data_IF_758058643678
#
_entry.id   IF_758058643678
#
_cell.length_a   1.000
_cell.length_b   1.000
_cell.length_c   1.000
_cell.angle_alpha   90.00
_cell.angle_beta   90.00
_cell.angle_gamma   90.00
#
_symmetry.space_group_name_H-M   'P 1'
#
loop_
_entity.id
_entity.type
_entity.pdbx_description
1 polymer ?
#
# COMPACT_ATOMS: atom_id res chain seq x y z
N UNK A 1 -16.14 -6.54 5.46
CA UNK A 1 -15.85 -6.61 7.02
C UNK A 1 -15.95 -5.25 7.60
N UNK A 2 -17.16 -4.99 8.42
CA UNK A 2 -17.47 -3.41 8.52
C UNK A 2 -16.60 -3.04 9.29
N UNK A 3 -15.97 -3.68 10.21
CA UNK A 3 -14.94 -3.42 11.69
C UNK A 3 -13.31 -3.81 11.52
N UNK A 4 -12.40 -2.93 11.78
CA UNK A 4 -11.19 -4.11 11.82
C UNK A 4 -10.66 -3.85 12.95
N UNK A 5 -10.87 -4.83 13.89
CA UNK A 5 -10.04 -4.97 15.08
C UNK A 5 -8.47 -5.75 15.15
N UNK A 6 -8.16 -5.49 16.68
CA UNK A 6 -6.56 -6.17 16.74
C UNK A 6 -6.64 -7.44 16.53
N UNK A 7 -7.41 -8.60 16.97
CA UNK A 7 -7.99 -9.67 16.71
C UNK A 7 -7.67 -10.08 15.52
N UNK A 8 -8.50 -9.67 14.80
CA UNK A 8 -8.79 -9.94 13.41
C UNK A 8 -8.10 -9.39 12.46
N UNK A 9 -6.85 -8.90 12.93
CA UNK A 9 -5.81 -8.06 12.41
C UNK A 9 -4.89 -9.72 12.29
N UNK A 10 -4.39 -10.29 13.75
CA UNK A 10 -3.60 -11.45 13.74
C UNK A 10 -4.03 -12.49 13.31
N UNK A 11 -5.80 -12.96 12.59
CA UNK A 11 -6.02 -13.72 11.69
C UNK A 11 -5.73 -13.32 10.11
N UNK A 12 -5.70 -12.46 9.46
CA UNK A 12 -5.13 -12.05 8.27
C UNK A 12 -3.73 -12.33 7.99
N UNK A 13 -2.57 -12.70 9.11
CA UNK A 13 -1.48 -13.43 8.94
C UNK A 13 -1.78 -14.27 9.42
N UNK A 14 -2.26 -15.30 9.60
CA UNK A 14 -2.08 -16.87 10.07
C UNK A 14 -2.39 -17.25 8.80
N UNK A 15 -1.29 -18.05 8.26
CA UNK A 15 -1.30 -18.72 6.78
C UNK A 15 -2.27 -19.70 6.91
N UNK A 16 -3.48 -19.11 5.96
CA UNK A 16 -5.11 -20.05 5.36
C UNK A 16 -3.94 -21.17 4.81
N UNK A 17 -3.84 -22.61 5.37
CA UNK A 17 -3.37 -23.54 5.29
C UNK A 17 -4.79 -24.02 4.26
N UNK A 18 -5.11 -23.87 3.09
CA UNK A 18 -5.94 -24.51 2.26
C UNK A 18 -5.50 -25.80 1.76
N UNK A 19 -6.30 -27.09 2.29
CA UNK A 19 -6.00 -27.89 1.37
C UNK A 19 -5.70 -27.70 -0.04
N UNK A 20 -4.69 -28.41 -0.80
CA UNK A 20 -5.09 -28.17 -2.43
C UNK A 20 -6.07 -29.32 -2.90
N UNK A 21 -6.83 -29.11 -4.04
CA UNK A 21 -7.98 -30.24 -4.69
C UNK A 21 -6.95 -31.19 -5.17
N UNK A 22 -7.46 -32.34 -4.99
CA UNK A 22 -6.68 -33.53 -5.38
C UNK A 22 -6.39 -33.42 -6.80
N UNK A 23 -5.12 -33.61 -6.96
CA UNK A 23 -4.58 -34.21 -8.68
C UNK A 23 -5.03 -35.05 -8.90
N UNK A 24 -5.67 -35.46 -10.14
CA UNK A 24 -6.18 -36.43 -10.63
C UNK A 24 -5.27 -37.02 -11.18
N UNK A 25 -4.65 -38.12 -10.66
CA UNK A 25 -3.40 -38.88 -10.78
C UNK A 25 -4.00 -39.63 -12.47
N UNK A 26 -2.91 -39.04 -13.37
CA UNK A 26 -3.13 -39.91 -14.75
C UNK A 26 -3.04 -41.55 -14.42
N UNK A 27 -4.11 -41.56 -15.36
CA UNK A 27 -4.57 -43.28 -15.54
C UNK A 27 -3.72 -43.33 -16.72
N UNK A 28 -3.05 -44.05 -17.72
CA UNK A 28 -2.23 -44.47 -18.82
C UNK A 28 -3.86 -45.23 -19.55
N UNK A 29 -4.01 -44.77 -20.42
CA UNK A 29 -5.06 -45.57 -21.34
C UNK A 29 -4.36 -45.62 -22.51
N UNK A 30 -4.00 -47.21 -22.73
CA UNK A 30 -3.40 -47.39 -23.87
C UNK A 30 -4.24 -47.02 -25.16
N UNK A 31 -4.20 -46.74 -26.52
CA UNK A 31 -5.41 -46.71 -27.26
C UNK A 31 -4.40 -47.68 -28.57
N UNK A 32 -5.64 -48.79 -28.71
CA UNK A 32 -5.47 -49.37 -29.60
C UNK A 32 -6.08 -48.81 -30.98
N UNK A 33 -5.65 -48.84 -32.43
CA UNK A 33 -5.84 -48.19 -33.19
C UNK A 33 -5.94 -49.46 -34.36
N UNK A 34 -7.26 -50.53 -34.61
CA UNK A 34 -7.72 -50.80 -35.56
C UNK A 34 -7.55 -50.38 -37.12
N UNK A 35 -7.54 -51.06 -38.51
CA UNK A 35 -7.16 -50.42 -39.41
C UNK A 35 -8.70 -49.75 -40.11
N UNK A 36 -8.99 -48.72 -41.03
CA UNK A 36 -9.70 -48.90 -41.88
C UNK A 36 -9.19 -47.35 -43.02
N UNK A 37 -9.09 -48.00 -44.36
CA UNK A 37 -8.98 -46.85 -45.35
C UNK A 37 -9.81 -45.80 -45.55
N UNK A 38 -9.25 -44.83 -46.33
CA UNK A 38 -9.63 -44.31 -47.67
C UNK A 38 -9.25 -42.65 -47.76
N UNK A 39 -8.14 -42.77 -48.88
CA UNK A 39 -7.78 -41.94 -49.82
C UNK A 39 -6.81 -40.37 -49.19
N UNK A 40 -6.18 -39.64 -49.68
CA UNK A 40 -5.34 -38.40 -51.00
C UNK A 40 -5.99 -37.33 -50.82
N UNK A 41 -5.41 -36.18 -50.66
CA UNK A 41 -4.14 -36.11 -51.39
C UNK A 41 -3.77 -34.47 -51.39
N UNK A 42 -2.03 -34.47 -51.22
CA UNK A 42 -1.14 -32.95 -51.25
C UNK A 42 -1.55 -31.39 -50.53
N UNK A 43 -0.89 -31.15 -49.93
CA UNK A 43 0.09 -30.21 -50.58
C UNK A 43 1.43 -29.97 -49.67
N UNK A 44 2.37 -29.81 -49.87
CA UNK A 44 4.04 -29.30 -49.02
C UNK A 44 4.35 -28.43 -48.96
N UNK A 45 5.39 -28.07 -48.12
CA UNK A 45 5.91 -27.12 -47.97
C UNK A 45 6.37 -26.27 -46.42
N UNK A 46 7.39 -26.65 -45.91
CA UNK A 46 8.65 -26.27 -45.69
C UNK A 46 9.43 -25.11 -45.55
N UNK A 47 9.63 -25.07 -44.27
CA UNK A 47 10.76 -23.70 -44.42
C UNK A 47 11.67 -24.60 -42.76
N UNK A 48 12.61 -24.53 -43.29
CA UNK A 48 14.29 -24.93 -42.20
C UNK A 48 14.44 -23.37 -42.35
N UNK A 49 15.10 -22.38 -41.62
CA UNK A 49 16.58 -22.43 -41.62
C UNK A 49 17.48 -21.90 -40.96
N UNK A 50 18.43 -22.09 -40.45
CA UNK A 50 19.64 -22.29 -39.37
C UNK A 50 20.08 -21.20 -39.18
N UNK A 51 20.80 -20.83 -38.17
CA UNK A 51 22.20 -19.90 -37.75
C UNK A 51 23.01 -20.51 -36.88
N UNK A 52 23.86 -21.24 -36.48
CA UNK A 52 24.51 -21.41 -35.95
C UNK A 52 26.23 -20.90 -35.97
N UNK A 53 26.33 -19.85 -34.73
CA UNK A 53 27.62 -19.71 -34.84
C UNK A 53 28.13 -20.04 -33.23
N UNK A 54 29.42 -20.55 -32.88
CA UNK A 54 29.66 -20.98 -31.44
C UNK A 54 30.75 -20.61 -30.99
N UNK A 55 30.97 -20.36 -29.49
CA UNK A 55 31.78 -20.42 -28.61
C UNK A 55 31.80 -21.05 -27.16
N UNK A 56 32.60 -22.29 -27.23
CA UNK A 56 32.52 -22.18 -25.28
C UNK A 56 33.89 -22.23 -24.78
N UNK A 57 33.39 -21.39 -23.54
CA UNK A 57 34.37 -21.74 -22.83
C UNK A 57 34.29 -21.82 -21.37
N UNK A 58 34.48 -22.91 -20.83
CA UNK A 58 34.47 -23.49 -19.47
C UNK A 58 33.85 -22.62 -17.96
N UNK A 59 33.60 -23.88 -17.29
CA UNK A 59 33.10 -24.13 -15.94
C UNK A 59 33.91 -22.87 -14.67
N UNK A 60 33.77 -22.04 -13.98
CA UNK A 60 34.11 -22.33 -12.65
C UNK A 60 32.92 -22.12 -11.66
N UNK A 61 32.35 -23.04 -10.84
CA UNK A 61 31.74 -23.01 -9.85
C UNK A 61 32.38 -22.11 -8.82
N UNK A 62 31.80 -21.03 -8.06
CA UNK A 62 31.62 -20.83 -6.55
C UNK A 62 30.28 -20.11 -6.21
N UNK A 63 30.12 -20.28 -5.41
CA UNK A 63 29.19 -20.19 -4.61
C UNK A 63 28.60 -18.86 -3.94
N UNK A 64 27.21 -18.34 -4.32
CA UNK A 64 26.16 -17.41 -3.12
C UNK A 64 26.35 -16.62 -2.38
N UNK A 65 26.11 -15.23 -2.68
CA UNK A 65 25.19 -14.54 -1.44
C UNK A 65 23.82 -13.90 -2.00
N UNK A 66 22.66 -13.84 -2.35
CA UNK A 66 22.53 -12.92 -2.99
C UNK A 66 20.58 -13.49 -1.62
N UNK A 67 20.66 -12.54 -0.74
CA UNK A 67 19.59 -13.09 0.05
C UNK A 67 18.03 -12.30 -0.71
N UNK A 68 17.54 -12.93 -1.56
CA UNK A 68 16.45 -12.91 -1.99
C UNK A 68 15.06 -13.84 -1.87
N UNK A 69 13.85 -13.37 -1.41
CA UNK A 69 13.06 -14.10 -1.20
C UNK A 69 12.82 -15.38 -0.87
N UNK A 70 12.18 -15.01 0.73
CA UNK A 70 11.61 -16.50 1.19
C UNK A 70 10.49 -17.09 0.89
N UNK A 71 10.09 -17.15 -0.21
CA UNK A 71 8.65 -18.30 -0.16
C UNK A 71 8.71 -18.86 0.47
N UNK A 72 7.92 -19.46 1.14
CA UNK A 72 7.84 -20.94 1.78
C UNK A 72 7.38 -22.01 1.07
N UNK A 73 8.10 -23.26 1.01
CA UNK A 73 7.23 -24.11 0.45
C UNK A 73 7.53 -25.48 1.35
N UNK A 74 6.62 -26.06 1.85
CA UNK A 74 6.47 -27.11 3.10
C UNK A 74 6.05 -28.50 2.40
N UNK A 75 7.24 -29.03 2.39
CA UNK A 75 7.25 -30.81 2.84
C UNK A 75 6.54 -31.53 3.56
N UNK A 76 5.55 -32.07 3.46
CA UNK A 76 4.56 -33.00 4.41
C UNK A 76 5.45 -33.86 5.01
N UNK A 77 5.66 -34.00 6.90
CA UNK A 77 5.28 -35.40 7.56
C UNK A 77 4.88 -34.91 8.80
N UNK A 78 3.87 -36.21 8.66
CA UNK A 78 3.08 -36.37 10.22
C UNK A 78 3.69 -36.41 11.64
N UNK A 79 3.17 -35.86 12.77
CA UNK A 79 2.86 -36.37 13.71
C UNK A 79 3.86 -35.63 14.24
N UNK A 80 3.16 -34.54 15.23
CA UNK A 80 3.50 -33.80 16.56
C UNK A 80 2.49 -33.38 17.43
N UNK A 81 2.42 -34.20 18.75
CA UNK A 81 0.97 -34.23 19.56
C UNK A 81 1.65 -32.70 20.30
N UNK A 82 1.16 -31.63 20.65
CA UNK A 82 1.73 -30.77 21.66
C UNK A 82 1.93 -29.31 20.59
N UNK A 83 1.05 -28.30 20.40
CA UNK A 83 1.27 -27.08 19.79
C UNK A 83 2.43 -26.10 20.42
N UNK A 84 3.30 -25.73 19.88
CA UNK A 84 4.25 -25.02 20.81
C UNK A 84 3.84 -23.86 20.75
N UNK A 85 4.18 -22.83 21.77
CA UNK A 85 3.53 -21.30 21.69
C UNK A 85 3.66 -20.82 20.62
N UNK A 86 2.98 -20.89 19.35
CA UNK A 86 3.03 -19.62 18.32
C UNK A 86 3.88 -18.56 18.38
N UNK A 87 5.02 -18.19 18.22
CA UNK A 87 5.65 -17.43 18.26
C UNK A 87 4.99 -16.25 17.28
N UNK A 88 4.76 -15.13 18.06
CA UNK A 88 4.10 -13.68 17.64
C UNK A 88 4.78 -12.85 16.93
N UNK A 89 4.79 -13.28 15.06
CA UNK A 89 5.89 -12.78 14.25
C UNK A 89 5.40 -11.55 13.55
N UNK A 90 4.81 -10.89 14.45
CA UNK A 90 3.92 -9.50 14.23
C UNK A 90 5.21 -8.20 14.38
N UNK A 91 6.53 -8.65 14.95
CA UNK A 91 7.15 -7.46 14.91
C UNK A 91 7.99 -7.35 13.94
N UNK A 92 8.19 -7.23 12.65
CA UNK A 92 8.40 -7.06 11.39
C UNK A 92 7.63 -6.72 9.98
N UNK A 93 6.62 -6.05 10.49
CA UNK A 93 5.80 -5.67 9.21
C UNK A 93 5.87 -4.31 8.86
N UNK A 94 6.63 -3.99 7.82
CA UNK A 94 6.52 -2.61 6.84
C UNK A 94 5.92 -2.03 6.13
N UNK A 95 5.08 -3.03 5.63
CA UNK A 95 4.15 -2.22 4.78
C UNK A 95 2.81 -3.05 5.14
N UNK A 96 1.46 -2.34 5.10
CA UNK A 96 0.26 -3.15 4.93
C UNK A 96 -0.85 -2.55 4.12
N UNK A 97 -1.58 -3.29 3.35
CA UNK A 97 -2.46 -2.74 2.30
C UNK A 97 -3.65 -3.14 1.92
N UNK A 98 -4.60 -2.45 2.55
CA UNK A 98 -6.05 -2.34 3.07
C UNK A 98 -6.95 -1.97 1.99
N UNK A 99 -6.82 -1.91 0.45
CA UNK A 99 -7.10 -0.43 -0.30
C UNK A 99 -8.48 -1.70 -0.86
N UNK A 100 -9.14 -0.78 -1.12
CA UNK A 100 -10.60 -1.61 -1.85
C UNK A 100 -11.65 -2.42 -1.11
N UNK A 101 -11.54 -2.23 -0.13
CA UNK A 101 -12.52 -3.04 1.45
C UNK A 101 -13.22 -2.30 1.72
N UNK A 102 -13.96 -2.88 2.35
CA UNK A 102 -15.29 -2.53 3.25
C UNK A 102 -15.62 -1.76 4.58
N UNK A 103 -14.23 -1.46 4.52
CA UNK A 103 -13.88 -1.24 6.18
C UNK A 103 -14.66 0.57 6.43
N UNK A 104 -15.37 0.14 7.75
CA UNK A 104 -16.08 1.93 7.80
C UNK A 104 -15.73 2.26 9.76
N UNK A 105 -15.31 1.01 10.30
CA UNK A 105 -14.46 1.09 11.27
C UNK A 105 -13.45 0.79 11.66
N UNK A 106 -12.02 1.05 12.24
CA UNK A 106 -11.31 0.69 13.09
C UNK A 106 -10.59 0.97 14.19
N UNK A 107 -10.62 0.43 15.05
CA UNK A 107 -10.98 0.59 16.63
C UNK A 107 -9.35 0.78 16.99
N UNK A 108 -9.16 2.05 17.60
CA UNK A 108 -7.72 2.67 18.60
C UNK A 108 -6.78 1.19 18.62
N UNK A 109 -6.20 1.31 18.32
CA UNK A 109 -5.13 0.10 18.79
C UNK A 109 -4.89 -0.77 18.01
N UNK A 110 -5.81 -1.08 17.17
CA UNK A 110 -5.51 -1.97 15.73
C UNK A 110 -3.99 -2.08 15.71
N UNK A 111 -3.29 -0.61 15.09
CA UNK A 111 -1.91 -0.98 14.68
C UNK A 111 -0.93 -0.76 16.15
N UNK A 112 -1.58 -1.04 17.25
CA UNK A 112 -0.43 -0.37 18.29
C UNK A 112 0.72 -1.06 18.09
N UNK A 113 0.25 -2.54 17.81
CA UNK A 113 1.90 -3.65 17.92
C UNK A 113 2.86 -3.71 16.73
N UNK A 114 2.32 -2.65 15.58
CA UNK A 114 2.93 -3.12 14.24
C UNK A 114 4.26 -1.81 14.47
N UNK A 115 5.16 -1.54 15.09
CA UNK A 115 5.89 -0.86 15.79
C UNK A 115 7.12 -0.24 14.52
N UNK A 116 6.86 -1.03 13.71
CA UNK A 116 7.75 -1.13 12.47
C UNK A 116 7.34 -0.41 11.00
N UNK A 117 5.62 -0.19 11.31
CA UNK A 117 5.05 0.16 10.22
C UNK A 117 5.44 1.19 9.55
N UNK A 118 6.05 1.17 8.31
CA UNK A 118 6.36 2.22 7.46
C UNK A 118 5.33 2.79 6.38
N UNK A 119 4.57 1.98 5.90
CA UNK A 119 3.44 2.20 4.84
C UNK A 119 2.23 1.46 5.34
N UNK A 120 1.55 2.14 5.52
CA UNK A 120 -0.09 1.61 5.50
C UNK A 120 -0.80 2.66 4.54
N UNK A 121 -1.74 1.68 3.88
CA UNK A 121 -2.96 2.26 2.75
C UNK A 121 -4.23 1.73 3.38
N UNK A 122 -5.57 2.45 3.55
CA UNK A 122 -6.48 2.14 3.96
C UNK A 122 -7.53 3.05 3.03
N UNK A 123 -7.04 3.23 1.07
CA UNK A 123 -7.76 3.79 0.79
C UNK A 123 -8.45 2.69 -0.09
N UNK A 124 -9.93 3.82 -0.54
CA UNK A 124 -10.78 3.14 -1.37
C UNK A 124 -11.90 1.92 0.29
N UNK A 125 -11.98 2.61 0.97
CA UNK A 125 -12.86 1.56 1.91
C UNK A 125 -13.91 3.02 2.73
N UNK A 126 -14.70 2.85 3.58
CA UNK A 126 -15.78 3.51 3.87
C UNK A 126 -15.75 4.34 5.20
N UNK A 127 -14.37 4.49 5.74
CA UNK A 127 -13.77 5.39 6.90
C UNK A 127 -14.76 6.30 7.22
N UNK A 128 -15.22 6.79 8.25
CA UNK A 128 -15.81 7.96 8.80
C UNK A 128 -14.47 8.39 9.48
N UNK A 129 -13.61 8.32 10.22
CA UNK A 129 -12.36 8.62 11.26
C UNK A 129 -11.18 7.75 10.94
N UNK A 130 -10.09 8.42 11.24
CA UNK A 130 -8.69 8.07 11.23
C UNK A 130 -8.69 7.25 12.58
N UNK A 131 -7.99 6.09 12.25
CA UNK A 131 -7.21 5.07 13.79
C UNK A 131 -6.22 5.72 14.37
N UNK A 132 -5.57 5.51 15.46
CA UNK A 132 -4.28 5.76 16.21
C UNK A 132 -2.82 5.17 15.13
N UNK A 133 -2.80 6.58 14.16
CA UNK A 133 -1.39 5.89 13.07
C UNK A 133 0.28 5.16 14.30
N UNK A 134 0.47 4.34 13.36
CA UNK A 134 1.52 3.75 13.84
C UNK A 134 2.79 4.98 13.60
N UNK A 135 3.87 5.26 14.69
CA UNK A 135 4.68 6.43 14.66
C UNK A 135 6.00 6.29 13.79
N UNK A 136 6.14 5.71 13.55
CA UNK A 136 7.06 5.04 12.05
C UNK A 136 6.95 5.26 10.80
N UNK A 137 5.38 5.70 10.41
CA UNK A 137 4.91 6.00 9.01
C UNK A 137 5.67 7.06 8.49
N UNK A 138 6.38 6.24 6.84
CA UNK A 138 6.76 7.01 6.31
C UNK A 138 5.69 7.66 4.90
N UNK A 139 5.03 6.82 4.64
CA UNK A 139 3.49 6.84 3.95
C UNK A 139 1.93 6.17 4.61
N UNK A 140 1.71 7.23 4.32
CA UNK A 140 -0.06 7.08 4.98
C UNK A 140 -0.94 7.33 3.69
N UNK A 141 -1.45 6.41 3.26
CA UNK A 141 -2.95 6.57 2.36
C UNK A 141 -4.17 6.05 3.06
N UNK A 142 -5.13 7.39 2.80
CA UNK A 142 -6.40 6.99 3.09
C UNK A 142 -7.11 7.72 1.87
N UNK A 143 -7.15 7.95 1.01
CA UNK A 143 -7.94 8.57 -0.32
C UNK A 143 -8.94 7.86 -0.41
N UNK A 144 -10.25 8.21 -1.04
CA UNK A 144 -11.27 7.68 -1.40
C UNK A 144 -12.06 6.96 -0.08
N UNK A 145 -12.37 7.59 1.05
CA UNK A 145 -13.04 7.54 2.09
C UNK A 145 -13.71 8.43 2.43
N UNK A 146 -14.78 8.13 3.39
CA UNK A 146 -15.56 9.45 4.05
C UNK A 146 -15.56 9.93 5.42
N UNK A 147 -14.02 10.59 5.36
CA UNK A 147 -13.45 10.54 6.18
C UNK A 147 -13.55 12.74 6.49
N UNK A 148 -14.12 12.90 7.48
CA UNK A 148 -14.53 14.39 7.90
C UNK A 148 -13.59 14.68 8.87
N UNK A 149 -13.48 16.02 8.84
CA UNK A 149 -12.51 16.78 10.12
C UNK A 149 -12.49 16.45 11.24
N UNK A 150 -13.67 16.23 11.68
CA UNK A 150 -13.84 15.72 13.02
C UNK A 150 -13.09 14.26 13.26
N UNK A 151 -13.69 13.67 12.56
CA UNK A 151 -12.99 12.27 12.23
C UNK A 151 -11.54 12.34 12.03
N UNK A 152 -10.62 13.39 12.37
CA UNK A 152 -9.21 13.30 12.74
C UNK A 152 -9.13 14.31 13.78
N UNK A 153 -8.36 13.41 15.39
CA UNK A 153 -8.09 13.92 16.14
C UNK A 153 -6.95 14.57 15.54
N UNK A 154 -7.02 16.29 16.68
CA UNK A 154 -5.97 17.26 16.55
C UNK A 154 -4.29 16.88 16.74
N UNK A 155 -4.12 15.72 17.00
CA UNK A 155 -2.78 15.55 17.29
C UNK A 155 -2.43 13.85 16.25
N UNK A 156 -3.29 13.66 15.09
CA UNK A 156 -3.04 12.91 14.15
C UNK A 156 -2.24 12.69 14.00
N UNK A 157 -1.34 13.47 13.50
CA UNK A 157 -0.21 13.27 12.73
C UNK A 157 0.47 13.90 13.78
N UNK A 158 1.11 14.58 14.74
CA UNK A 158 2.09 15.04 15.47
C UNK A 158 3.37 14.42 16.03
N UNK A 159 2.90 12.97 15.80
CA UNK A 159 4.11 12.12 16.35
C UNK A 159 4.58 11.15 15.28
N UNK A 160 4.18 11.99 13.75
CA UNK A 160 4.44 11.13 12.66
C UNK A 160 6.04 11.93 12.11
N UNK A 161 7.17 11.49 12.67
CA UNK A 161 8.42 12.46 12.29
C UNK A 161 8.50 12.26 11.32
N UNK A 162 8.91 11.14 10.34
CA UNK A 162 9.20 10.16 9.39
C UNK A 162 8.27 10.17 7.63
N UNK A 163 6.71 10.87 8.78
CA UNK A 163 5.46 10.90 7.06
C UNK A 163 6.56 11.85 6.28
N UNK A 164 6.38 10.95 5.22
CA UNK A 164 6.90 11.84 3.39
C UNK A 164 5.90 12.30 2.94
N UNK A 165 4.50 11.09 3.07
CA UNK A 165 3.68 11.54 2.19
C UNK A 165 2.41 10.77 2.69
N UNK A 166 1.42 11.74 2.45
CA UNK A 166 -0.08 11.61 3.19
C UNK A 166 -1.11 11.93 1.66
N UNK A 167 -1.69 11.11 1.67
CA UNK A 167 -2.90 11.04 0.87
C UNK A 167 -4.27 10.59 1.29
N UNK A 168 -5.05 11.59 1.85
CA UNK A 168 -6.34 12.24 1.82
C UNK A 168 -7.52 12.98 1.35
N UNK A 169 -7.03 12.62 -0.71
CA UNK A 169 -7.99 13.18 -1.21
C UNK A 169 -8.85 12.26 -1.61
N UNK A 170 -10.19 12.87 -2.21
CA UNK A 170 -11.17 12.33 -2.33
C UNK A 170 -12.50 11.56 -0.76
N UNK A 171 -12.33 12.88 -0.19
CA UNK A 171 -12.82 12.58 1.09
C UNK A 171 -14.11 13.94 1.28
N UNK A 172 -14.35 13.98 2.68
CA UNK A 172 -15.08 14.98 3.21
C UNK A 172 -14.52 15.75 3.58
N UNK A 173 -13.20 15.74 3.91
CA UNK A 173 -12.25 17.03 5.03
C UNK A 173 -13.31 18.44 4.70
N UNK A 174 -13.24 19.22 5.87
CA UNK A 174 -13.93 20.54 6.15
C UNK A 174 -12.98 21.70 6.08
N UNK A 175 -11.35 20.99 6.48
CA UNK A 175 -10.11 21.52 6.85
C UNK A 175 -8.98 20.87 6.67
N UNK A 176 -7.70 21.51 6.53
CA UNK A 176 -6.54 20.95 6.40
C UNK A 176 -6.23 20.36 7.59
N UNK A 177 -5.72 19.29 7.88
CA UNK A 177 -5.40 18.80 9.46
C UNK A 177 -4.67 18.97 9.94
N UNK A 178 -4.86 19.25 11.49
CA UNK A 178 -3.77 20.07 12.23
C UNK A 178 -2.15 19.71 12.40
N UNK A 179 -1.68 20.22 12.95
CA UNK A 179 -0.26 19.47 13.06
C UNK A 179 0.48 18.78 12.33
N UNK A 180 0.47 19.19 10.94
CA UNK A 180 1.28 18.11 9.80
C UNK A 180 2.68 18.61 10.26
N UNK A 181 3.40 17.63 10.21
CA UNK A 181 4.72 17.19 10.47
C UNK A 181 5.67 17.85 9.60
N UNK A 182 6.89 18.21 9.87
CA UNK A 182 7.84 18.88 8.96
C UNK A 182 8.69 18.17 8.47
N UNK A 183 8.66 16.50 8.10
CA UNK A 183 8.91 15.60 7.23
C UNK A 183 8.04 15.76 6.59
N UNK A 184 6.98 16.08 5.97
CA UNK A 184 5.97 16.09 4.87
C UNK A 184 6.48 16.72 3.96
N UNK A 185 6.69 16.02 2.42
CA UNK A 185 7.03 16.26 1.41
C UNK A 185 6.07 16.07 0.39
N UNK A 186 5.03 15.75 0.60
CA UNK A 186 3.69 15.30 -0.60
C UNK A 186 2.24 15.43 0.48
N UNK A 187 1.20 16.22 -0.17
CA UNK A 187 0.07 16.43 0.87
C UNK A 187 -1.02 16.11 -0.18
N UNK A 188 -1.81 15.60 -0.56
CA UNK A 188 -2.57 15.34 -1.29
C UNK A 188 -4.40 15.60 -0.31
N UNK A 189 -4.81 16.93 -0.91
CA UNK A 189 -5.96 16.89 -0.33
C UNK A 189 -7.34 17.43 -1.08
N UNK A 190 -6.71 17.18 -2.61
CA UNK A 190 -7.90 17.50 -3.72
C UNK A 190 -9.21 16.56 -3.68
N UNK A 191 -10.30 17.05 -3.68
CA UNK A 191 -11.58 17.09 -4.11
C UNK A 191 -12.13 16.10 -2.64
N UNK A 192 -12.27 17.29 -1.77
CA UNK A 192 -12.37 17.17 -0.22
C UNK A 192 -13.42 18.54 -0.60
N UNK A 193 -13.70 19.09 0.83
CA UNK A 193 -14.73 19.97 1.14
C UNK A 193 -14.21 20.89 1.81
N UNK A 194 -13.09 21.80 1.70
CA UNK A 194 -12.02 22.82 2.77
C UNK A 194 -12.39 24.14 2.10
N UNK A 195 -13.21 24.46 3.13
CA UNK A 195 -13.45 26.20 3.12
C UNK A 195 -12.51 27.20 3.16
N UNK A 196 -11.69 26.75 4.74
CA UNK A 196 -10.94 27.44 5.10
C UNK A 196 -9.68 27.08 5.39
N UNK A 197 -8.42 28.10 5.67
CA UNK A 197 -7.34 27.56 5.97
C UNK A 197 -7.12 29.03 7.21
N UNK A 198 -5.94 28.82 7.72
CA UNK A 198 -5.28 29.98 8.51
C UNK A 198 -3.86 30.25 8.08
N UNK A 199 -3.30 31.50 8.70
CA UNK A 199 -1.47 31.66 8.01
C UNK A 199 -0.92 30.40 9.15
N UNK A 200 -1.34 29.79 9.91
CA UNK A 200 -0.78 28.40 10.85
C UNK A 200 -0.61 27.02 9.75
N UNK A 201 -1.37 27.21 9.00
CA UNK A 201 -2.11 26.00 8.11
C UNK A 201 -0.66 25.23 7.63
N UNK A 202 -0.11 25.48 6.86
CA UNK A 202 1.29 25.48 6.45
C UNK A 202 2.58 25.93 7.09
N UNK A 203 2.54 27.45 7.43
CA UNK A 203 3.19 28.14 7.97
C UNK A 203 3.69 28.07 9.51
N UNK A 204 4.02 28.91 10.66
CA UNK A 204 4.24 29.66 11.79
C UNK A 204 4.25 31.40 11.51
N UNK A 205 3.04 31.80 11.73
CA UNK A 205 2.66 32.53 11.36
C UNK A 205 3.22 33.81 12.57
N UNK A 206 4.10 33.30 13.44
CA UNK A 206 4.77 34.17 14.49
C UNK A 206 6.18 33.83 13.88
N UNK A 207 6.84 33.64 12.85
CA UNK A 207 8.29 33.41 12.46
C UNK A 207 8.27 33.65 10.89
N UNK A 208 8.40 35.11 10.42
CA UNK A 208 8.61 35.28 9.23
C UNK A 208 9.50 34.47 8.60
N UNK A 209 10.69 34.26 9.35
CA UNK A 209 12.27 33.35 8.39
C UNK A 209 11.60 32.37 8.82
N UNK A 210 10.49 31.14 8.63
CA UNK A 210 10.33 30.43 8.50
C UNK A 210 10.36 29.59 7.35
N UNK A 211 10.53 28.45 6.70
CA UNK A 211 10.43 28.57 5.40
C UNK A 211 10.46 26.70 5.48
N UNK A 212 9.57 25.49 5.45
CA UNK A 212 9.31 24.58 5.01
C UNK A 212 9.74 24.21 3.92
N UNK A 213 10.90 23.53 4.59
CA UNK A 213 11.98 23.37 3.08
C UNK A 213 11.66 22.29 2.44
N UNK A 214 10.98 21.09 3.04
CA UNK A 214 11.02 19.76 2.94
C UNK A 214 9.82 19.38 1.58
N UNK A 215 8.99 20.47 1.97
CA UNK A 215 7.37 20.18 1.03
C UNK A 215 8.11 20.57 -0.20
N UNK A 216 7.28 19.80 -1.26
CA UNK A 216 7.32 19.21 -2.34
C UNK A 216 6.25 19.95 -2.80
N UNK A 217 5.06 19.47 -2.99
CA UNK A 217 3.47 19.27 -3.37
C UNK A 217 2.21 19.63 -2.50
N UNK A 218 1.65 20.53 -2.58
CA UNK A 218 0.28 20.19 -1.80
C UNK A 218 -0.49 20.59 -2.79
N UNK A 219 -1.38 19.43 -3.27
CA UNK A 219 -3.05 19.80 -4.01
C UNK A 219 -4.60 19.87 -3.03
N UNK A 220 -4.89 20.81 -3.30
CA UNK A 220 -6.10 21.41 -3.12
C UNK A 220 -7.33 21.92 -4.28
N UNK A 221 -6.98 21.25 -5.18
CA UNK A 221 -8.13 21.38 -6.45
C UNK A 221 -9.31 20.68 -6.01
N UNK A 222 -10.43 21.35 -6.83
CA UNK A 222 -11.53 20.88 -6.09
C UNK A 222 -12.39 20.88 -4.92
N UNK A 223 -11.58 21.91 -4.15
CA UNK A 223 -12.07 22.10 -2.91
C UNK A 223 -12.92 23.64 -2.95
N UNK A 224 -13.79 23.87 -2.22
CA UNK A 224 -14.17 25.34 -2.57
C UNK A 224 -13.15 26.75 -2.00
N UNK A 225 -12.62 26.33 -1.21
CA UNK A 225 -11.57 27.64 -1.31
C UNK A 225 -10.70 28.06 -2.08
N UNK A 226 -10.54 29.17 -1.88
CA UNK A 226 -9.88 30.11 -3.01
C UNK A 226 -8.69 30.44 -2.13
N UNK A 227 -7.61 29.93 -2.84
CA UNK A 227 -6.60 29.95 -2.57
C UNK A 227 -5.54 31.27 -2.50
N UNK A 228 -6.15 32.34 -3.17
CA UNK A 228 -5.67 33.51 -3.67
C UNK A 228 -5.87 34.58 -2.43
N UNK A 229 -7.09 34.26 -1.79
CA UNK A 229 -7.76 34.78 -0.31
C UNK A 229 -6.26 34.64 0.90
N UNK A 230 -5.60 34.10 1.24
CA UNK A 230 -4.83 33.64 1.88
C UNK A 230 -3.03 33.20 1.77
N UNK A 231 -2.88 34.28 1.21
CA UNK A 231 -1.02 34.29 0.71
C UNK A 231 -0.49 33.92 1.62
N UNK A 232 -1.03 34.68 3.42
CA UNK A 232 0.18 34.22 4.47
C UNK A 232 0.30 32.77 4.73
N UNK A 233 -0.75 31.86 4.60
CA UNK A 233 -0.42 30.49 4.99
C UNK A 233 0.54 29.85 3.53
N UNK A 234 0.83 30.42 2.74
CA UNK A 234 1.54 29.70 1.69
C UNK A 234 3.02 30.55 1.49
N UNK A 235 3.34 31.58 2.81
CA UNK A 235 4.93 32.36 2.20
C UNK A 235 5.86 31.86 2.78
N UNK A 236 5.67 30.56 3.55
CA UNK A 236 7.00 29.76 4.07
C UNK A 236 7.71 28.81 2.68
N UNK A 237 6.96 28.58 1.81
CA UNK A 237 6.51 27.18 0.81
C UNK A 237 6.83 27.89 -0.44
N UNK A 238 8.25 26.97 -0.97
CA UNK A 238 9.01 27.34 -1.97
C UNK A 238 8.01 27.29 -3.20
N UNK A 239 7.21 25.84 -3.39
CA UNK A 239 6.38 26.12 -4.40
C UNK A 239 5.13 26.43 -3.83
N UNK A 240 3.93 27.06 -4.81
CA UNK A 240 2.60 27.24 -4.40
C UNK A 240 1.91 25.95 -4.63
N UNK A 241 0.81 25.82 -3.60
CA UNK A 241 -0.18 24.73 -3.93
C UNK A 241 -1.04 24.52 -5.49
N UNK A 242 -1.50 23.15 -5.82
CA UNK A 242 -2.09 23.46 -6.88
C UNK A 242 -3.99 23.43 -6.46
N UNK A 243 -4.35 24.18 -7.13
CA UNK A 243 -5.69 24.46 -6.66
C UNK A 243 -6.25 25.96 -7.16
N UNK A 244 -7.27 26.30 -6.84
CA UNK A 244 -7.91 27.70 -7.22
C UNK A 244 -7.42 28.70 -6.62
N UNK A 245 -7.30 29.78 -7.08
CA UNK A 245 -6.34 31.07 -6.85
C UNK A 245 -7.53 32.13 -7.11
N UNK A 246 -8.77 32.15 -7.83
CA UNK A 246 -9.75 32.95 -8.37
C UNK A 246 -10.64 32.40 -7.94
#
# INVERSE_FOLDING_TARGET
MKTLQSTLLLFLFVPLIKPAPPSQQDSRIIYDYGTDNLEETFFSQDYEDKYLDGKSTKEKETMIIVPDEKSFQLQKDESITQLPPKKENDANLRRLDFTGNLIEDIEDGTFSKLSLLEELTLAENQLLKLPVLPPKLTLFNAKYNKIKSRGIKANAFKKLNNLSFLYLDHNALESVPLNLPESLRVIHLQFNNITSITDDTFCKANDTSYIRDRIEEIRLEGNPIILGKHPNSFICLKRLPVGSYI
#
